data_IF_171965761299
#
_entry.id   IF_171965761299
#
_cell.length_a   1.000
_cell.length_b   1.000
_cell.length_c   1.000
_cell.angle_alpha   90.00
_cell.angle_beta   90.00
_cell.angle_gamma   90.00
#
_symmetry.space_group_name_H-M   'P 1'
#
loop_
_entity.id
_entity.type
_entity.pdbx_description
1 polymer ?
#
# COMPACT_ATOMS: atom_id res chain seq x y z
N UNK A 1 16.89 3.80 16.72
CA UNK A 1 15.86 4.46 16.35
C UNK A 1 16.28 5.06 17.04
N UNK A 2 16.13 7.08 16.30
CA UNK A 2 16.10 7.80 17.47
C UNK A 2 15.28 8.14 18.23
N UNK A 3 15.27 8.47 19.30
CA UNK A 3 14.25 8.83 20.47
C UNK A 3 13.25 10.40 19.72
N UNK A 4 12.37 10.37 20.17
CA UNK A 4 10.91 11.00 19.78
C UNK A 4 11.46 12.27 20.71
N UNK A 5 12.32 12.44 22.05
CA UNK A 5 12.35 13.84 22.40
C UNK A 5 14.08 13.85 22.24
N UNK A 6 14.61 14.70 22.65
CA UNK A 6 16.06 14.88 22.90
C UNK A 6 15.92 15.31 24.52
N UNK A 7 16.68 14.74 25.70
CA UNK A 7 17.18 15.13 26.75
C UNK A 7 18.13 16.12 27.03
N UNK A 8 17.59 17.30 27.10
CA UNK A 8 18.11 18.37 27.54
C UNK A 8 18.07 18.30 29.26
N UNK A 9 19.22 18.42 29.96
CA UNK A 9 19.99 18.18 31.80
C UNK A 9 18.53 17.55 32.26
N UNK A 10 17.95 16.05 32.15
CA UNK A 10 17.30 15.31 32.16
C UNK A 10 15.70 15.45 31.74
N UNK A 11 15.25 16.43 31.39
CA UNK A 11 14.30 16.82 30.45
C UNK A 11 14.07 16.41 29.25
N UNK A 12 13.05 15.80 28.85
CA UNK A 12 13.19 15.35 27.27
C UNK A 12 12.23 16.15 26.79
N UNK A 13 12.88 17.17 25.76
CA UNK A 13 12.07 18.00 25.08
C UNK A 13 11.53 17.37 23.81
N UNK A 14 10.06 17.46 23.49
CA UNK A 14 9.84 16.85 22.16
C UNK A 14 9.50 18.01 21.06
N UNK A 15 9.44 17.86 19.93
CA UNK A 15 9.75 18.64 18.67
C UNK A 15 8.30 18.86 18.14
N UNK A 16 7.56 17.77 18.66
CA UNK A 16 5.94 17.66 18.44
C UNK A 16 4.83 16.73 19.12
N UNK A 17 3.85 17.44 19.34
CA UNK A 17 2.72 16.67 20.32
C UNK A 17 2.26 15.53 19.89
N UNK A 18 2.64 14.99 18.99
CA UNK A 18 1.94 13.72 18.30
C UNK A 18 3.50 12.65 18.81
N UNK A 19 4.62 12.87 18.82
CA UNK A 19 5.58 12.39 19.54
C UNK A 19 5.60 12.22 21.20
N UNK A 20 5.32 13.17 21.44
CA UNK A 20 4.67 13.33 23.34
C UNK A 20 3.99 12.32 23.03
N UNK A 21 2.46 12.43 22.80
CA UNK A 21 1.56 11.92 22.93
C UNK A 21 1.34 9.82 22.47
N UNK A 22 2.36 10.21 21.29
CA UNK A 22 2.81 8.36 21.39
C UNK A 22 3.72 7.71 22.01
N UNK A 23 4.64 8.75 22.80
CA UNK A 23 5.44 7.87 24.27
C UNK A 23 4.24 8.10 24.88
N UNK A 24 3.29 8.75 25.72
CA UNK A 24 2.47 8.76 26.23
C UNK A 24 1.63 7.32 26.07
N UNK A 25 0.94 7.47 25.33
CA UNK A 25 0.60 6.36 24.93
C UNK A 25 1.28 5.17 25.07
N UNK A 26 2.14 4.80 24.52
CA UNK A 26 2.67 3.45 25.05
C UNK A 26 3.28 3.28 26.00
N UNK A 27 3.75 4.37 27.08
CA UNK A 27 3.99 4.08 28.31
C UNK A 27 2.57 3.91 29.23
N UNK A 28 2.06 4.52 29.20
CA UNK A 28 0.32 4.51 30.00
C UNK A 28 -0.44 3.44 29.63
N UNK A 29 -0.56 3.29 28.31
CA UNK A 29 -1.73 2.18 28.07
C UNK A 29 -1.12 0.76 27.66
N UNK A 30 -0.05 1.24 26.78
CA UNK A 30 0.57 -0.27 26.68
C UNK A 30 1.36 -0.67 28.07
N UNK A 31 1.47 -0.19 28.79
CA UNK A 31 2.69 -0.35 30.21
C UNK A 31 3.95 -0.41 29.82
N UNK A 32 4.78 -0.02 28.64
CA UNK A 32 5.85 0.06 28.17
C UNK A 32 7.03 0.61 28.33
N UNK A 33 7.66 0.87 29.07
CA UNK A 33 8.30 1.96 29.70
C UNK A 33 9.74 2.01 28.51
N UNK A 34 10.35 1.58 27.88
CA UNK A 34 11.37 0.58 26.43
C UNK A 34 10.75 -0.01 25.15
N UNK A 35 10.80 0.59 24.31
CA UNK A 35 10.42 0.10 23.15
C UNK A 35 11.88 -1.26 23.00
N UNK A 36 11.40 -2.32 22.62
CA UNK A 36 12.29 -3.51 22.23
C UNK A 36 12.14 -3.76 21.23
N UNK A 37 12.56 -5.04 20.41
CA UNK A 37 12.00 -6.23 19.28
C UNK A 37 11.24 -7.13 20.25
N UNK A 38 11.39 -7.11 21.50
CA UNK A 38 10.08 -7.78 21.83
C UNK A 38 8.69 -7.56 21.87
N UNK A 39 8.81 -6.24 22.41
CA UNK A 39 7.13 -5.69 22.45
C UNK A 39 7.08 -4.86 21.06
N UNK A 40 7.64 -4.65 20.31
CA UNK A 40 7.22 -4.10 18.88
C UNK A 40 6.24 -4.33 18.12
N UNK A 41 6.05 -5.91 17.87
CA UNK A 41 4.62 -5.85 17.74
C UNK A 41 4.06 -5.80 18.66
N UNK A 42 3.43 -5.63 19.82
CA UNK A 42 2.12 -5.14 20.37
C UNK A 42 1.69 -3.68 20.45
N UNK A 43 2.83 -3.21 20.09
CA UNK A 43 2.99 -1.55 19.52
C UNK A 43 2.30 -1.26 17.87
N UNK A 44 2.66 -2.20 16.96
CA UNK A 44 2.38 -2.80 15.70
C UNK A 44 0.99 -2.51 15.85
N UNK A 45 0.44 -4.14 16.37
CA UNK A 45 -0.88 -4.10 16.60
C UNK A 45 -1.68 -3.04 16.94
N UNK A 46 -1.55 -2.46 18.17
CA UNK A 46 -2.25 -1.12 18.64
C UNK A 46 -1.81 0.02 18.30
N UNK A 47 -1.38 0.29 16.88
CA UNK A 47 -0.85 1.43 16.32
C UNK A 47 -2.63 2.70 16.04
N UNK A 48 -3.30 1.68 14.94
CA UNK A 48 -4.52 2.40 15.12
C UNK A 48 -4.98 3.10 16.16
N UNK A 49 -5.01 2.59 17.53
CA UNK A 49 -5.69 3.21 19.27
C UNK A 49 -4.81 3.80 19.36
N UNK A 50 -3.32 4.13 19.00
CA UNK A 50 -2.42 4.95 19.61
C UNK A 50 -2.91 6.29 18.58
N UNK A 51 -2.95 5.96 16.68
CA UNK A 51 -3.34 7.23 16.52
C UNK A 51 -4.16 7.58 16.80
N UNK A 52 -5.68 7.02 17.27
CA UNK A 52 -6.33 7.71 17.99
C UNK A 52 -6.78 8.15 19.73
N UNK A 53 -5.66 7.82 20.23
CA UNK A 53 -5.27 8.44 21.37
C UNK A 53 -4.49 9.91 21.33
N UNK A 54 -3.94 10.01 20.04
CA UNK A 54 -2.63 11.12 19.56
C UNK A 54 -3.67 12.30 19.19
N UNK A 55 -5.16 11.75 18.04
CA UNK A 55 -6.08 12.45 17.53
C UNK A 55 -6.62 13.41 18.38
N UNK A 56 -7.61 12.45 19.96
CA UNK A 56 -8.16 13.05 20.67
C UNK A 56 -7.12 14.03 21.75
N UNK A 57 -5.78 14.63 21.93
CA UNK A 57 -5.39 14.71 22.61
C UNK A 57 -4.47 16.28 22.03
N UNK A 58 -4.31 16.29 20.75
CA UNK A 58 -3.89 17.58 19.65
C UNK A 58 -5.06 18.30 18.95
N UNK A 59 -5.06 19.46 19.33
CA UNK A 59 -5.16 20.55 18.24
C UNK A 59 -5.90 19.95 16.86
N UNK A 60 -6.83 20.38 16.22
CA UNK A 60 -7.03 19.70 14.98
C UNK A 60 -6.83 20.54 13.61
N UNK A 61 -6.46 20.50 13.15
CA UNK A 61 -5.73 21.52 12.53
C UNK A 61 -6.95 21.70 11.06
N UNK A 62 -6.80 23.07 10.75
CA UNK A 62 -7.74 23.52 9.95
C UNK A 62 -8.10 22.93 8.52
N UNK A 63 -9.27 22.40 7.59
CA UNK A 63 -8.67 21.89 6.09
C UNK A 63 -8.60 22.62 5.17
N UNK A 64 -8.47 23.92 5.61
CA UNK A 64 -7.92 24.85 5.42
C UNK A 64 -6.63 25.50 4.42
N UNK A 65 -5.72 24.54 5.96
CA UNK A 65 -4.08 25.09 5.91
C UNK A 65 -3.32 23.42 5.20
N UNK A 66 -3.01 23.37 4.18
CA UNK A 66 -2.35 22.72 3.49
C UNK A 66 -1.42 22.24 3.72
N UNK A 67 -0.70 23.11 4.15
CA UNK A 67 0.77 23.42 4.76
C UNK A 67 0.99 22.64 5.82
N UNK A 68 0.28 22.74 7.24
CA UNK A 68 0.38 22.33 7.95
C UNK A 68 -0.33 20.94 8.40
N UNK A 69 -1.50 20.63 7.08
CA UNK A 69 -1.71 19.06 7.30
C UNK A 69 -0.55 18.35 6.91
N UNK A 70 -0.36 18.92 5.38
CA UNK A 70 1.56 18.18 5.25
C UNK A 70 2.57 18.20 6.15
N UNK A 71 2.85 18.92 6.70
CA UNK A 71 3.37 19.04 8.06
C UNK A 71 3.02 17.69 8.81
N UNK A 72 1.90 17.37 9.29
CA UNK A 72 1.22 16.69 10.22
C UNK A 72 1.48 15.12 9.38
N UNK A 73 1.28 15.20 8.33
CA UNK A 73 1.60 13.69 7.58
C UNK A 73 3.42 13.58 7.69
N UNK A 74 3.92 14.57 6.92
CA UNK A 74 5.34 13.98 7.25
C UNK A 74 5.90 13.50 8.62
N UNK A 75 5.20 13.90 9.73
CA UNK A 75 5.52 13.52 11.40
C UNK A 75 4.74 12.32 11.35
N UNK A 76 3.28 11.30 10.65
CA UNK A 76 2.51 10.03 11.03
C UNK A 76 3.84 9.51 9.70
N UNK A 77 4.09 9.92 9.08
CA UNK A 77 4.88 8.35 7.96
C UNK A 77 5.95 8.33 8.63
N UNK A 78 6.32 9.06 9.59
CA UNK A 78 8.13 8.97 10.32
C UNK A 78 7.49 8.23 11.38
N UNK A 79 5.98 8.40 11.88
CA UNK A 79 5.58 7.54 12.85
C UNK A 79 5.40 5.83 12.49
N UNK A 80 5.14 6.11 11.56
CA UNK A 80 4.48 4.63 10.97
C UNK A 80 5.46 3.81 10.86
N UNK A 81 7.23 4.79 10.13
CA UNK A 81 8.07 4.06 10.03
C UNK A 81 8.63 3.72 11.47
N UNK A 82 8.95 4.58 12.12
CA UNK A 82 9.31 4.04 13.56
C UNK A 82 8.85 2.67 13.96
N UNK A 83 7.64 2.42 13.88
CA UNK A 83 6.83 1.15 14.56
C UNK A 83 6.00 -0.06 13.53
N UNK A 84 7.05 -0.01 12.41
CA UNK A 84 7.13 -0.94 11.34
C UNK A 84 5.67 -0.74 10.74
N UNK A 85 5.00 0.35 10.41
CA UNK A 85 3.75 0.43 10.54
C UNK A 85 3.59 0.56 9.05
N UNK A 86 2.59 0.11 7.93
CA UNK A 86 3.10 1.06 6.56
C UNK A 86 1.94 1.92 6.61
N UNK A 87 2.33 3.53 6.15
CA UNK A 87 1.15 4.61 6.38
C UNK A 87 -0.02 4.53 5.34
N UNK A 88 -0.73 4.67 5.62
CA UNK A 88 -2.30 4.92 4.71
C UNK A 88 -3.22 6.36 4.83
N UNK A 89 -3.91 6.31 3.99
CA UNK A 89 -4.65 8.22 4.06
C UNK A 89 -5.84 7.69 5.31
N UNK A 90 -6.39 6.51 5.10
CA UNK A 90 -7.62 6.52 6.19
C UNK A 90 -6.88 6.51 7.65
N UNK A 91 -5.64 6.15 8.29
CA UNK A 91 -5.23 6.22 9.43
C UNK A 91 -4.45 7.48 9.48
N UNK A 92 -3.94 8.30 8.78
CA UNK A 92 -3.77 9.84 8.65
C UNK A 92 -5.18 10.35 8.84
N UNK A 93 -6.35 10.36 8.07
CA UNK A 93 -7.47 10.46 8.30
C UNK A 93 -8.27 10.56 10.19
N UNK A 94 -7.84 9.71 10.70
CA UNK A 94 -8.05 9.27 11.68
C UNK A 94 -7.26 10.49 12.71
N UNK A 95 -5.71 10.47 12.31
CA UNK A 95 -5.61 11.84 13.20
C UNK A 95 -5.66 12.90 13.28
N UNK A 96 -5.76 13.28 11.72
CA UNK A 96 -6.27 14.82 11.87
C UNK A 96 -7.59 14.68 11.79
N UNK A 97 -8.52 14.01 12.09
CA UNK A 97 -10.11 13.97 12.01
C UNK A 97 -10.80 14.83 10.84
N UNK A 98 -9.66 14.62 9.74
CA UNK A 98 -10.90 14.38 8.56
C UNK A 98 -11.60 13.32 8.09
N UNK A 99 -12.84 14.10 6.91
CA UNK A 99 -13.10 12.64 6.75
C UNK A 99 -12.28 12.07 5.13
N UNK A 100 -11.93 10.54 5.29
CA UNK A 100 -11.29 10.34 4.26
C UNK A 100 -11.42 10.64 2.85
N UNK A 101 -12.90 10.49 2.38
CA UNK A 101 -13.75 10.65 0.84
C UNK A 101 -13.20 12.65 1.02
N UNK A 102 -13.14 13.48 1.74
CA UNK A 102 -12.31 14.75 1.60
C UNK A 102 -10.93 14.78 0.54
N UNK A 103 -10.22 13.74 0.75
CA UNK A 103 -8.55 13.97 0.41
C UNK A 103 -8.97 12.77 -0.72
N UNK A 104 -9.87 12.61 -1.44
CA UNK A 104 -10.31 11.52 -2.32
C UNK A 104 -10.94 12.95 -3.20
N UNK A 105 -12.21 13.86 -2.96
CA UNK A 105 -12.56 14.62 -4.18
C UNK A 105 -11.48 15.92 -3.56
N UNK A 106 -10.50 16.23 -2.85
CA UNK A 106 -9.27 17.38 -3.21
C UNK A 106 -8.36 16.19 -4.63
N UNK A 107 -8.49 15.32 -4.59
CA UNK A 107 -7.27 14.58 -5.88
C UNK A 107 -7.87 14.74 -6.54
N UNK A 108 -9.32 14.47 -6.86
CA UNK A 108 -9.78 14.53 -7.85
C UNK A 108 -10.11 15.48 -8.46
N UNK A 109 -10.01 16.75 -7.59
CA UNK A 109 -10.24 18.57 -7.97
C UNK A 109 -11.27 18.29 -8.36
N UNK A 110 -12.97 17.54 -7.21
CA UNK A 110 -14.34 18.26 -7.46
C UNK A 110 -14.14 19.84 -6.44
N UNK A 111 -13.37 20.28 -5.36
CA UNK A 111 -13.37 21.07 -4.66
C UNK A 111 -11.77 21.77 -4.85
N UNK A 112 -11.62 22.65 -4.49
CA UNK A 112 -10.34 23.80 -4.35
C UNK A 112 -9.68 22.94 -5.54
N UNK A 113 -10.02 23.36 -6.87
CA UNK A 113 -8.68 23.07 -7.84
C UNK A 113 -8.05 23.76 -8.21
N UNK A 114 -7.62 24.75 -7.66
CA UNK A 114 -7.06 26.37 -7.90
C UNK A 114 -5.69 26.20 -6.65
N UNK A 115 -5.97 25.45 -5.39
CA UNK A 115 -5.02 25.27 -4.55
C UNK A 115 -4.08 23.96 -4.26
N UNK A 116 -3.22 23.92 -3.60
CA UNK A 116 -2.20 23.12 -3.61
C UNK A 116 -2.90 22.06 -2.95
N UNK A 117 -4.26 22.04 -2.40
CA UNK A 117 -4.47 20.55 -1.32
C UNK A 117 -4.69 19.36 -2.57
N UNK A 118 -4.76 19.38 -3.97
CA UNK A 118 -4.83 18.28 -4.70
C UNK A 118 -3.73 17.75 -5.23
N UNK A 119 -2.62 18.44 -5.53
CA UNK A 119 -1.50 17.98 -5.24
C UNK A 119 -1.05 17.39 -4.46
N UNK A 120 -1.11 18.22 -3.45
CA UNK A 120 -0.48 17.48 -1.79
C UNK A 120 -1.14 16.29 -1.64
N UNK A 121 -2.76 16.25 -1.60
CA UNK A 121 -2.92 14.89 -1.12
C UNK A 121 -2.92 13.43 -2.16
N UNK A 122 -2.56 13.80 -3.65
CA UNK A 122 -2.08 13.17 -4.34
C UNK A 122 -0.50 12.77 -4.10
N UNK A 123 0.43 13.44 -3.60
CA UNK A 123 1.41 13.53 -3.10
C UNK A 123 1.25 12.61 -1.88
N UNK A 124 0.14 12.94 -1.11
CA UNK A 124 0.41 11.71 0.16
C UNK A 124 -0.22 10.24 0.22
N UNK A 125 -1.10 10.07 -1.16
CA UNK A 125 -1.58 9.23 -1.78
C UNK A 125 -0.53 8.13 -2.23
N UNK A 126 0.42 8.81 -3.19
CA UNK A 126 1.47 7.85 -3.85
C UNK A 126 2.85 7.91 -2.75
N UNK A 127 2.67 8.94 -1.33
CA UNK A 127 3.67 8.47 -0.68
C UNK A 127 3.38 7.42 -0.28
N UNK A 128 2.15 7.08 0.19
CA UNK A 128 1.43 5.51 0.89
C UNK A 128 1.40 4.36 0.08
N UNK A 129 1.33 4.56 -1.67
CA UNK A 129 1.20 3.68 -2.65
C UNK A 129 3.45 3.37 -2.85
N UNK A 130 4.32 4.25 -2.32
CA UNK A 130 5.60 3.24 -2.42
C UNK A 130 6.17 3.08 -0.87
N UNK A 131 5.52 3.24 0.01
CA UNK A 131 5.76 2.29 1.18
C UNK A 131 5.30 1.36 0.76
N UNK A 132 4.61 0.66 0.30
CA UNK A 132 3.20 -0.29 0.59
C UNK A 132 4.68 -1.51 -0.89
N UNK A 133 4.91 -0.68 -2.22
CA UNK A 133 5.75 -1.31 -2.90
C UNK A 133 7.18 -1.70 -2.51
N UNK A 134 7.65 -0.27 -1.40
CA UNK A 134 8.81 -0.87 -0.61
C UNK A 134 8.62 -2.04 -0.09
N UNK A 135 8.12 -2.42 0.71
CA UNK A 135 7.71 -3.39 1.54
C UNK A 135 7.56 -4.86 0.91
N UNK A 136 6.75 -4.38 -0.28
CA UNK A 136 6.49 -5.70 -0.81
C UNK A 136 7.59 -6.12 -1.72
N UNK A 137 8.96 -5.34 -2.28
CA UNK A 137 10.43 -5.94 -2.60
C UNK A 137 11.16 -5.61 -2.23
N UNK A 138 10.94 -5.52 -0.69
CA UNK A 138 11.63 -6.01 0.41
C UNK A 138 11.85 -7.33 1.13
N UNK A 139 10.44 -7.85 0.94
CA UNK A 139 10.21 -8.68 1.92
C UNK A 139 10.55 -10.03 1.18
N UNK A 140 10.71 -10.97 2.77
CA UNK A 140 11.71 -12.43 2.02
C UNK A 140 10.57 -13.14 1.53
N UNK A 141 9.36 -13.07 1.19
CA UNK A 141 8.21 -13.47 0.75
C UNK A 141 7.03 -13.27 -0.05
N UNK A 142 6.34 -13.66 -0.71
CA UNK A 142 4.97 -13.06 -1.27
C UNK A 142 3.47 -12.47 0.06
N UNK A 143 3.50 -11.74 0.08
CA UNK A 143 2.27 -11.22 0.82
C UNK A 143 1.06 -10.98 0.22
N UNK A 144 0.37 -12.36 0.10
CA UNK A 144 -0.61 -12.06 -0.63
C UNK A 144 -2.10 -11.18 -0.48
N UNK A 145 -1.69 -10.55 0.89
CA UNK A 145 -3.17 -9.68 1.53
C UNK A 145 -2.82 -8.25 0.73
N UNK A 146 -1.39 -7.77 0.76
CA UNK A 146 -0.44 -6.68 0.53
C UNK A 146 -0.69 -6.50 -0.78
N UNK A 147 -0.65 -7.62 -2.09
CA UNK A 147 -0.38 -7.76 -3.35
C UNK A 147 -2.23 -7.28 -3.16
N UNK A 148 -3.36 -8.27 -3.21
CA UNK A 148 -4.66 -7.81 -3.21
C UNK A 148 -5.31 -6.06 -2.37
N UNK A 149 -4.20 -5.22 -1.34
CA UNK A 149 -4.44 -4.22 -1.48
C UNK A 149 -3.60 -3.08 -2.39
N UNK A 150 -2.72 -4.05 -2.64
CA UNK A 150 -1.98 -3.21 -3.99
C UNK A 150 -2.69 -2.77 -5.36
N UNK A 151 -3.36 -4.19 -6.08
CA UNK A 151 -4.39 -4.37 -6.34
C UNK A 151 -5.59 -3.37 -6.70
N UNK A 152 -6.16 -3.32 -5.51
CA UNK A 152 -7.33 -2.87 -5.06
C UNK A 152 -7.37 -1.17 -4.68
N UNK A 153 -6.41 -1.02 -3.84
CA UNK A 153 -6.16 0.57 -3.14
C UNK A 153 -5.52 1.47 -4.77
N UNK A 154 -4.49 0.69 -4.79
CA UNK A 154 -3.65 1.61 -5.81
C UNK A 154 -3.66 1.19 -7.42
N UNK A 155 -4.56 0.48 -7.94
CA UNK A 155 -4.72 0.09 -9.53
C UNK A 155 -3.64 -0.54 -9.59
N UNK A 156 -2.34 -1.28 -9.01
CA UNK A 156 -1.31 -1.68 -9.57
C UNK A 156 -1.93 -3.42 -10.46
N UNK A 157 -1.29 -3.54 -11.33
CA UNK A 157 -1.47 -4.70 -12.12
C UNK A 157 -0.01 -5.68 -12.46
N UNK A 158 -0.55 -6.75 -12.60
CA UNK A 158 0.73 -7.74 -13.14
C UNK A 158 1.29 -7.19 -14.56
N UNK A 159 2.12 -7.66 -14.66
CA UNK A 159 2.85 -7.42 -16.20
C UNK A 159 2.18 -8.56 -16.54
N UNK A 160 1.46 -8.69 -17.88
CA UNK A 160 0.97 -9.41 -18.81
C UNK A 160 2.02 -10.07 -19.20
N UNK A 161 2.38 -11.78 -19.02
CA UNK A 161 3.23 -11.76 -20.54
C UNK A 161 3.38 -11.49 -21.70
N UNK A 162 4.09 -10.82 -22.75
CA UNK A 162 4.08 -10.77 -24.21
C UNK A 162 3.29 -11.66 -24.61
N UNK A 163 2.51 -12.01 -25.05
CA UNK A 163 2.56 -12.98 -26.13
C UNK A 163 2.95 -12.71 -27.45
N UNK A 164 4.08 -13.72 -27.63
CA UNK A 164 4.91 -13.93 -28.28
C UNK A 164 4.08 -13.82 -29.85
N UNK A 165 3.90 -13.27 -30.72
CA UNK A 165 3.34 -13.10 -31.47
C UNK A 165 2.99 -15.12 -32.41
N UNK A 166 2.03 -15.77 -32.21
CA UNK A 166 1.80 -16.52 -32.84
C UNK A 166 3.00 -17.32 -34.04
N UNK A 167 3.89 -18.15 -34.48
CA UNK A 167 4.16 -18.35 -35.94
C UNK A 167 2.84 -18.64 -36.78
N UNK A 168 2.44 -17.43 -37.24
CA UNK A 168 1.78 -17.27 -38.84
C UNK A 168 1.43 -19.01 -38.46
N UNK A 169 -0.31 -18.69 -38.39
CA UNK A 169 -0.78 -20.40 -37.91
C UNK A 169 -0.57 -21.46 -39.12
N UNK A 170 0.05 -22.92 -38.74
CA UNK A 170 -0.96 -23.98 -39.67
C UNK A 170 -2.21 -23.43 -40.65
N UNK A 171 -1.45 -23.16 -42.20
CA UNK A 171 -2.59 -22.42 -42.65
C UNK A 171 -3.95 -23.63 -42.22
N UNK A 172 -4.98 -23.19 -42.54
CA UNK A 172 -6.33 -23.38 -42.08
C UNK A 172 -6.41 -24.37 -43.31
N UNK A 173 -6.00 -25.83 -43.36
CA UNK A 173 -6.45 -26.36 -44.92
C UNK A 173 -8.48 -26.13 -44.81
N UNK A 174 -8.60 -25.73 -46.09
CA UNK A 174 -10.02 -25.76 -46.33
C UNK A 174 -10.62 -27.31 -46.44
N UNK A 175 -11.63 -27.35 -45.90
CA UNK A 175 -12.69 -28.79 -45.76
C UNK A 175 -12.60 -29.70 -47.19
N UNK A 176 -12.36 -28.74 -48.07
CA UNK A 176 -11.76 -29.34 -49.54
C UNK A 176 -10.82 -30.43 -49.57
N UNK A 177 -9.64 -29.75 -49.28
CA UNK A 177 -8.15 -30.06 -48.63
C UNK A 177 -7.98 -30.94 -48.01
N UNK A 178 -9.07 -31.06 -46.93
CA UNK A 178 -9.09 -31.97 -45.89
C UNK A 178 -9.48 -33.44 -46.39
N UNK A 179 -10.74 -33.02 -46.94
CA UNK A 179 -11.47 -34.16 -47.87
C UNK A 179 -10.49 -35.31 -49.02
N UNK A 180 -9.64 -34.24 -49.64
CA UNK A 180 -8.68 -34.63 -50.85
C UNK A 180 -7.63 -35.66 -50.09
N UNK A 181 -7.11 -35.49 -48.92
CA UNK A 181 -5.68 -36.13 -48.46
C UNK A 181 -6.49 -37.35 -47.87
N UNK A 182 -7.71 -36.87 -47.17
CA UNK A 182 -8.05 -38.55 -46.90
C UNK A 182 -9.07 -39.33 -47.77
N UNK A 183 -8.77 -39.14 -49.10
CA UNK A 183 -9.83 -39.55 -49.94
C UNK A 183 -8.53 -40.56 -50.62
N UNK A 184 -7.44 -40.86 -50.33
CA UNK A 184 -6.14 -41.80 -50.12
C UNK A 184 -5.96 -43.04 -49.31
N UNK A 185 -7.02 -42.85 -48.25
CA UNK A 185 -7.07 -43.36 -47.01
C UNK A 185 -8.67 -44.16 -46.99
N UNK A 186 -9.48 -43.86 -47.79
CA UNK A 186 -10.63 -44.81 -48.27
C UNK A 186 -10.31 -46.27 -48.94
N UNK A 187 -10.09 -47.09 -47.87
CA UNK A 187 -9.75 -48.31 -48.51
C UNK A 187 -8.35 -49.34 -48.29
N UNK A 188 -7.77 -48.33 -47.56
CA UNK A 188 -6.23 -48.75 -46.97
C UNK A 188 -6.00 -49.84 -46.08
N UNK A 189 -5.64 -50.96 -46.39
CA UNK A 189 -5.81 -52.14 -45.85
C UNK A 189 -5.15 -51.47 -44.32
N UNK A 190 -5.71 -52.12 -43.35
CA UNK A 190 -5.56 -51.06 -41.78
C UNK A 190 -3.99 -51.91 -41.62
N UNK A 191 -3.51 -50.58 -41.24
CA UNK A 191 -1.54 -51.55 -40.78
C UNK A 191 -2.05 -52.52 -39.48
N UNK A 192 -1.03 -53.78 -39.67
CA UNK A 192 -1.00 -54.24 -38.76
C UNK A 192 -0.47 -54.27 -37.18
N UNK A 193 -1.43 -54.32 -35.97
CA UNK A 193 -1.04 -54.13 -34.93
C UNK A 193 0.35 -54.79 -34.66
N UNK A 194 1.65 -53.94 -33.60
CA UNK A 194 2.94 -53.69 -33.63
C UNK A 194 2.44 -55.61 -32.50
N UNK A 195 3.65 -56.01 -32.46
CA UNK A 195 3.60 -57.19 -31.59
C UNK A 195 4.33 -56.45 -30.44
N UNK A 196 3.81 -57.17 -29.09
CA UNK A 196 4.09 -56.69 -28.05
C UNK A 196 5.26 -57.76 -27.51
#
# INVERSE_FOLDING_TARGET
MKDNAVNVNGIDVYLHDIYYYADEYIKTELEIDKVTDENRSIITNSFVDMILYIAENIEKPSNDDIELLNGIFNIYKRLCSKYGVLPTLECFSFLVGINRTTFTDWMNGEYRTTTAHGNTAKKWFDTCKSFLVNNLQNSRGTDANKIFVAKAAYGMAEAAPVQMAQPQGIPQQSREEIAARHAGYIGAKEPERPEI
#
